data_IF_641961481040
#
_entry.id   IF_641961481040
#
_cell.length_a   1.000
_cell.length_b   1.000
_cell.length_c   1.000
_cell.angle_alpha   90.00
_cell.angle_beta   90.00
_cell.angle_gamma   90.00
#
_symmetry.space_group_name_H-M   'P 1'
#
loop_
_entity.id
_entity.type
_entity.pdbx_description
1 polymer ?
#
# COMPACT_ATOMS: atom_id res chain seq x y z
N UNK A 1 -3.84 -13.01 27.36
CA UNK A 1 -3.85 -11.59 27.26
C UNK A 1 -4.31 -11.04 25.81
N UNK A 2 -5.45 -10.40 25.19
CA UNK A 2 -6.04 -10.29 24.03
C UNK A 2 -5.77 -9.35 23.66
N UNK A 3 -4.50 -8.93 22.98
CA UNK A 3 -4.59 -7.81 21.86
C UNK A 3 -5.35 -8.23 20.50
N UNK A 4 -6.74 -7.78 20.70
CA UNK A 4 -7.23 -7.78 19.60
C UNK A 4 -7.38 -5.64 18.79
N UNK A 5 -6.39 -5.41 18.69
CA UNK A 5 -6.09 -4.53 18.00
C UNK A 5 -7.53 -4.67 16.95
N UNK A 6 -8.72 -4.14 16.80
CA UNK A 6 -9.56 -3.77 15.44
C UNK A 6 -8.74 -2.50 14.92
N UNK A 7 -7.62 -3.16 14.20
CA UNK A 7 -6.82 -2.21 13.16
C UNK A 7 -8.47 -1.58 12.23
N UNK A 8 -8.60 -0.16 11.78
CA UNK A 8 -9.32 -0.24 11.03
C UNK A 8 -8.81 -0.29 9.81
N UNK A 9 -9.56 -1.50 9.31
CA UNK A 9 -8.93 -2.08 8.06
C UNK A 9 -9.14 -1.00 6.80
N UNK A 10 -8.24 -0.76 6.25
CA UNK A 10 -7.98 -0.25 5.21
C UNK A 10 -8.73 -0.77 3.91
N UNK A 11 -9.75 -0.45 3.58
CA UNK A 11 -10.06 -1.18 2.05
C UNK A 11 -8.89 -0.73 0.77
N UNK A 12 -9.35 -1.40 0.05
CA UNK A 12 -8.51 -1.74 -1.73
C UNK A 12 -8.99 -0.42 -2.16
N UNK A 13 -8.53 0.78 -2.64
CA UNK A 13 -9.11 1.77 -3.59
C UNK A 13 -10.11 1.59 -4.65
N UNK A 14 -9.51 0.04 -5.22
CA UNK A 14 -10.60 -0.65 -6.45
C UNK A 14 -11.49 -1.21 -6.40
N UNK A 15 -11.00 -2.13 -4.90
CA UNK A 15 -12.09 -3.11 -4.57
C UNK A 15 -12.82 -2.93 -2.90
N UNK A 16 -13.66 -2.32 -2.78
CA UNK A 16 -14.34 -1.81 -2.03
C UNK A 16 -14.58 -2.68 -0.91
N UNK A 17 -15.05 -4.18 -0.70
CA UNK A 17 -15.32 -5.48 -0.63
C UNK A 17 -13.61 -6.17 0.49
N UNK A 18 -13.14 -5.61 -0.49
CA UNK A 18 -11.48 -6.22 0.11
C UNK A 18 -10.54 -5.33 1.23
N UNK A 19 -9.99 -6.01 2.33
CA UNK A 19 -9.25 -5.33 3.02
C UNK A 19 -7.84 -4.95 2.10
N UNK A 20 -7.42 -3.75 2.17
CA UNK A 20 -5.93 -3.44 2.29
C UNK A 20 -4.61 -4.57 2.38
N UNK A 21 -4.19 -4.87 1.33
CA UNK A 21 -3.02 -5.84 2.04
C UNK A 21 -1.88 -4.42 2.31
N UNK A 22 -1.64 -3.97 1.70
CA UNK A 22 -0.59 -2.43 1.27
C UNK A 22 -1.48 -0.99 1.63
N UNK A 23 -1.18 -0.42 2.13
CA UNK A 23 -1.39 0.51 2.72
C UNK A 23 -0.48 2.01 2.28
N UNK A 24 -0.58 2.94 1.37
CA UNK A 24 0.53 4.31 1.82
C UNK A 24 -0.28 5.20 2.67
N UNK A 25 0.84 5.45 3.32
CA UNK A 25 0.74 5.90 5.13
C UNK A 25 0.77 7.95 4.56
N UNK A 26 1.17 8.05 3.69
CA UNK A 26 1.21 9.80 2.76
C UNK A 26 -0.41 9.54 2.41
N UNK A 27 -0.99 9.01 1.62
CA UNK A 27 -2.29 9.78 1.64
C UNK A 27 -3.90 8.50 1.68
N UNK A 28 -3.06 7.55 2.92
CA UNK A 28 -3.92 6.46 3.23
C UNK A 28 -4.75 5.37 2.39
N UNK A 29 -4.36 5.23 1.00
CA UNK A 29 -4.66 4.86 0.29
C UNK A 29 -4.38 3.64 -0.01
N UNK A 30 -5.69 2.18 0.04
CA UNK A 30 -5.03 0.71 0.12
C UNK A 30 -5.06 0.11 -0.89
N UNK A 31 -4.28 -0.98 -1.40
CA UNK A 31 -4.37 -2.11 -1.98
C UNK A 31 -4.46 -3.17 -1.70
N UNK A 32 -5.65 -4.01 -2.33
CA UNK A 32 -5.57 -4.90 -1.89
C UNK A 32 -4.29 -6.11 -2.84
N UNK A 33 -4.42 -7.31 -1.96
CA UNK A 33 -3.16 -8.16 -2.54
C UNK A 33 -3.20 -7.96 -4.30
N UNK A 34 -3.87 -8.54 -4.32
CA UNK A 34 -4.49 -8.45 -6.50
C UNK A 34 -4.25 -7.11 -6.93
N UNK A 35 -4.62 -6.57 -6.46
CA UNK A 35 -4.23 -4.55 -6.92
C UNK A 35 -2.70 -4.64 -6.63
N UNK A 36 -2.24 -5.04 -5.84
CA UNK A 36 -0.90 -4.44 -5.60
C UNK A 36 -0.07 -5.47 -6.19
N UNK A 37 -0.27 -6.69 -6.57
CA UNK A 37 0.91 -7.82 -7.34
C UNK A 37 0.50 -6.85 -8.87
N UNK A 38 -0.56 -6.48 -9.70
CA UNK A 38 -1.61 -6.85 -10.59
C UNK A 38 -0.05 -5.49 -11.88
N UNK A 39 0.10 -4.71 -10.78
CA UNK A 39 0.83 -3.41 -11.42
C UNK A 39 2.71 -3.99 -10.48
N UNK A 40 3.74 -2.91 -11.23
CA UNK A 40 4.62 -2.82 -10.93
C UNK A 40 4.69 -1.83 -9.95
N UNK A 41 4.71 -0.70 -10.13
CA UNK A 41 4.10 0.56 -9.04
C UNK A 41 2.82 1.02 -8.66
N UNK A 42 2.49 1.10 -7.40
CA UNK A 42 1.30 1.69 -7.46
C UNK A 42 1.23 3.31 -6.49
N UNK A 43 2.50 3.64 -6.47
CA UNK A 43 2.95 4.67 -5.95
C UNK A 43 2.34 5.98 -7.14
N UNK A 44 1.74 6.53 -6.24
CA UNK A 44 1.28 7.97 -7.15
C UNK A 44 2.15 8.79 -7.54
N UNK A 45 3.05 9.24 -6.60
CA UNK A 45 4.38 9.91 -6.72
C UNK A 45 5.15 9.91 -6.61
N UNK A 46 6.10 8.56 -7.52
CA UNK A 46 7.11 8.30 -7.33
C UNK A 46 8.27 8.40 -7.58
N UNK A 47 8.13 10.36 -8.32
CA UNK A 47 9.43 11.14 -8.17
C UNK A 47 9.19 12.00 -7.29
N UNK A 48 8.26 12.28 -6.47
CA UNK A 48 7.93 13.28 -5.38
C UNK A 48 9.07 12.21 -3.70
N UNK A 49 9.29 13.40 -2.80
CA UNK A 49 9.80 12.95 -2.22
C UNK A 49 8.60 12.66 -0.94
N UNK A 50 8.89 11.67 -0.05
CA UNK A 50 7.87 11.08 0.54
C UNK A 50 8.86 10.37 2.02
N UNK A 51 8.60 10.63 3.04
CA UNK A 51 9.19 10.39 4.50
C UNK A 51 8.60 9.03 5.03
N UNK A 52 8.19 8.31 4.20
CA UNK A 52 7.49 7.07 4.79
C UNK A 52 8.07 6.03 3.57
N UNK A 53 8.95 6.56 2.67
CA UNK A 53 9.50 5.91 2.02
C UNK A 53 10.24 4.37 2.38
N UNK A 54 10.91 4.07 3.19
CA UNK A 54 11.56 2.90 3.94
C UNK A 54 10.90 2.09 4.15
N UNK A 55 9.33 2.87 5.13
CA UNK A 55 8.53 1.24 5.44
C UNK A 55 7.55 1.82 4.51
N UNK A 56 7.26 1.94 3.57
CA UNK A 56 6.06 1.96 2.08
C UNK A 56 6.17 0.29 1.70
N UNK A 57 5.59 -0.72 1.55
CA UNK A 57 5.56 -1.64 0.76
C UNK A 57 5.26 -1.24 -0.58
N UNK A 58 4.27 0.20 -0.73
CA UNK A 58 3.70 0.33 -2.45
C UNK A 58 5.29 0.72 -2.52
N UNK A 59 5.94 1.46 -2.31
CA UNK A 59 7.26 1.94 -2.72
C UNK A 59 8.23 0.96 -3.03
N UNK A 60 8.62 0.24 -2.08
CA UNK A 60 9.32 -1.25 -2.23
C UNK A 60 9.55 -2.29 -3.32
N UNK A 61 7.95 -2.45 -3.99
CA UNK A 61 7.87 -2.98 -5.26
C UNK A 61 8.14 -1.86 -6.14
N UNK A 62 7.72 -0.87 -6.46
CA UNK A 62 8.47 0.27 -7.35
C UNK A 62 9.71 0.44 -7.28
N UNK A 63 10.50 0.18 -6.61
CA UNK A 63 12.02 -0.29 -6.12
C UNK A 63 12.34 -1.27 -7.28
N UNK A 64 11.25 -2.49 -6.86
CA UNK A 64 11.84 -3.74 -7.50
C UNK A 64 12.31 -4.29 -9.29
N UNK A 65 10.90 -3.25 -9.51
CA UNK A 65 10.77 -2.94 -10.85
C UNK A 65 11.45 -2.26 -11.33
N UNK A 66 12.57 -2.12 -11.22
CA UNK A 66 13.37 -1.02 -11.92
C UNK A 66 14.85 -1.71 -12.61
N UNK A 67 14.66 -2.78 -13.16
CA UNK A 67 15.73 -3.30 -13.95
C UNK A 67 15.14 -3.26 -15.44
#
# INVERSE_FOLDING_TARGET
MEVKAKEKAIKCRHHPSRDAYAVCQKYSTGYCEECFRSEACHCSNPKAYCDYRLQCMIWAMCEQGMD
#
